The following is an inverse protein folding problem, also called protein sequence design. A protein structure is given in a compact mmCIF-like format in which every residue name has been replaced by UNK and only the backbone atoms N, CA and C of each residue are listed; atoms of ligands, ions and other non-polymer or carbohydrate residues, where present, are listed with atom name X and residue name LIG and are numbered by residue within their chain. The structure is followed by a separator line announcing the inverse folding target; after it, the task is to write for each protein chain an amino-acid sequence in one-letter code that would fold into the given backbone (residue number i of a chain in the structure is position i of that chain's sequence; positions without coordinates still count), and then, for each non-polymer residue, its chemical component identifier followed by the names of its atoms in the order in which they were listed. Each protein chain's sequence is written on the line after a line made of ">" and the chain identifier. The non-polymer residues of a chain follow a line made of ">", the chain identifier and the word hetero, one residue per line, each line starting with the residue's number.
data_IF_356168791697
#
_entry.id   IF_356168791697
#
_cell.length_a   1.000
_cell.length_b   1.000
_cell.length_c   1.000
_cell.angle_alpha   90.00
_cell.angle_beta   90.00
_cell.angle_gamma   90.00
#
_symmetry.space_group_name_H-M   'P 1'
#
loop_
_entity.id
_entity.type
_entity.pdbx_description
1 polymer ?
#
# COMPACT_ATOMS: atom_id res chain seq x y z
N UNK A 1 8.92 23.16 21.58
CA UNK A 1 8.09 23.16 20.36
C UNK A 1 9.14 22.75 19.46
N UNK A 2 9.05 21.22 19.48
CA UNK A 2 10.19 20.01 18.54
C UNK A 2 9.64 19.42 17.32
N UNK A 3 8.94 20.38 16.07
CA UNK A 3 8.84 20.27 15.00
C UNK A 3 9.43 19.52 14.29
N UNK A 4 9.02 18.41 13.44
CA UNK A 4 9.90 17.14 12.30
C UNK A 4 11.66 17.20 12.43
N UNK A 5 12.11 16.69 13.64
CA UNK A 5 13.04 16.13 13.29
C UNK A 5 12.68 14.45 13.32
N UNK A 6 11.83 14.19 12.81
CA UNK A 6 10.91 12.89 12.82
C UNK A 6 10.78 11.99 11.96
N UNK A 7 11.12 12.26 10.47
CA UNK A 7 10.49 11.67 9.07
C UNK A 7 11.17 10.99 8.41
N UNK A 8 13.50 11.59 8.74
CA UNK A 8 13.91 9.81 8.63
C UNK A 8 13.63 8.97 9.86
N UNK A 9 13.64 9.04 10.97
CA UNK A 9 13.74 7.73 11.99
C UNK A 9 12.11 6.91 11.90
N UNK A 10 11.01 7.70 11.60
CA UNK A 10 9.87 6.99 11.57
C UNK A 10 9.64 6.29 10.26
N UNK A 11 10.21 7.23 8.82
CA UNK A 11 10.33 6.20 7.48
C UNK A 11 11.48 5.05 7.87
N UNK A 12 12.43 5.15 8.57
CA UNK A 12 13.66 4.13 8.59
C UNK A 12 12.69 2.92 9.86
N UNK A 13 12.11 2.91 10.84
CA UNK A 13 11.67 2.66 11.15
C UNK A 13 10.31 1.76 10.55
N UNK A 14 9.68 2.40 9.81
CA UNK A 14 8.33 2.10 8.99
C UNK A 14 8.90 1.09 7.71
N UNK A 15 10.26 1.23 7.18
CA UNK A 15 10.67 0.57 6.34
C UNK A 15 11.26 -0.67 6.66
N UNK A 16 11.80 -0.64 7.85
CA UNK A 16 12.42 -2.19 8.53
C UNK A 16 11.09 -2.74 9.00
N UNK A 17 10.06 -2.21 9.50
CA UNK A 17 9.11 -3.21 9.88
C UNK A 17 8.27 -3.82 9.01
N UNK A 18 8.57 -3.02 7.72
CA UNK A 18 7.32 -3.56 6.76
C UNK A 18 8.40 -4.60 5.85
N UNK A 19 10.18 -4.47 5.74
CA UNK A 19 10.60 -5.19 5.52
C UNK A 19 10.54 -6.59 6.25
N UNK A 20 10.38 -6.68 7.25
CA UNK A 20 10.52 -7.70 8.02
C UNK A 20 9.14 -8.66 7.70
N UNK A 21 8.24 -8.02 7.53
CA UNK A 21 6.79 -8.63 6.98
C UNK A 21 6.44 -9.11 5.58
N UNK A 22 7.46 -8.79 4.90
CA UNK A 22 7.27 -8.79 3.31
C UNK A 22 8.67 -10.41 2.95
N UNK A 23 8.10 -11.13 2.73
CA UNK A 23 9.04 -12.08 1.26
C UNK A 23 10.65 -11.70 1.15
N UNK A 24 11.13 -12.22 1.11
CA UNK A 24 12.50 -11.95 0.76
C UNK A 24 12.45 -11.39 -0.80
N UNK A 25 12.05 -12.39 -1.54
CA UNK A 25 11.99 -12.36 -3.08
C UNK A 25 10.20 -12.15 -3.42
N UNK A 26 10.00 -12.14 -4.60
CA UNK A 26 8.87 -12.05 -5.57
C UNK A 26 8.18 -10.93 -5.40
N UNK A 27 6.88 -10.88 -6.63
CA UNK A 27 6.42 -9.45 -6.32
C UNK A 27 5.24 -9.30 -5.48
N UNK A 28 4.96 -7.57 -5.47
CA UNK A 28 4.67 -7.17 -4.35
C UNK A 28 3.45 -6.86 -4.93
N UNK A 29 2.04 -6.91 -4.68
CA UNK A 29 0.66 -6.14 -4.94
C UNK A 29 0.39 -5.00 -4.12
N UNK A 30 0.43 -3.95 -4.20
CA UNK A 30 0.10 -2.47 -3.13
C UNK A 30 -1.49 -2.27 -3.89
N UNK A 31 -1.76 -2.63 -2.68
CA UNK A 31 -3.96 -1.92 -3.16
C UNK A 31 -4.09 -0.75 -2.15
N UNK A 32 -4.45 0.10 -2.71
CA UNK A 32 -4.79 1.37 -1.73
C UNK A 32 -6.39 1.29 -1.70
N UNK A 33 -6.84 1.22 -0.51
CA UNK A 33 -8.22 0.97 -0.14
C UNK A 33 -8.78 2.23 0.62
N UNK A 34 -10.25 2.54 -0.20
CA UNK A 34 -10.75 3.92 0.12
C UNK A 34 -11.42 5.06 -0.79
N UNK A 35 -11.97 5.40 -0.64
CA UNK A 35 -13.00 6.64 -1.86
C UNK A 35 -12.27 7.53 -1.55
N UNK A 36 -11.63 7.84 -2.42
CA UNK A 36 -11.07 9.44 -3.18
C UNK A 36 -11.79 10.22 -3.24
N UNK A 37 -12.95 10.15 -2.94
CA UNK A 37 -14.40 11.24 -3.19
C UNK A 37 -14.47 11.82 -1.42
N UNK A 38 -14.06 11.16 -0.55
CA UNK A 38 -14.30 11.15 0.45
C UNK A 38 -12.69 11.38 1.51
N UNK A 39 -12.62 12.53 1.72
CA UNK A 39 -11.48 13.18 2.42
C UNK A 39 -10.78 12.31 3.67
N UNK A 40 -11.48 12.22 4.31
CA UNK A 40 -10.80 10.91 5.53
C UNK A 40 -10.52 9.42 5.26
N UNK A 41 -11.14 9.69 3.83
CA UNK A 41 -10.75 7.84 3.40
C UNK A 41 -10.13 7.85 2.01
N UNK A 42 -9.50 8.52 1.91
CA UNK A 42 -8.60 9.18 0.79
C UNK A 42 -7.29 8.74 0.79
N UNK A 43 -7.21 8.36 2.07
CA UNK A 43 -5.29 7.77 2.48
C UNK A 43 -4.48 6.99 1.66
N UNK A 44 -5.64 5.89 1.49
CA UNK A 44 -5.23 4.70 0.55
C UNK A 44 -4.60 4.94 -0.49
N UNK A 45 -5.78 5.87 -1.15
CA UNK A 45 -5.73 6.13 -2.57
C UNK A 45 -4.80 7.12 -3.10
N UNK A 46 -4.18 7.80 -2.10
CA UNK A 46 -3.32 9.19 -2.17
C UNK A 46 -1.66 7.68 -1.74
N UNK A 47 -1.88 7.55 -0.95
CA UNK A 47 -0.96 6.08 -0.46
C UNK A 47 -0.07 5.21 -1.66
N UNK A 48 -0.75 4.85 -2.48
CA UNK A 48 -0.98 4.41 -3.68
C UNK A 48 -0.33 5.29 -5.04
N UNK A 49 -0.98 6.48 -5.36
CA UNK A 49 -0.42 7.58 -6.01
C UNK A 49 1.00 7.56 -5.81
N UNK A 50 1.69 7.45 -4.57
CA UNK A 50 2.97 7.44 -4.18
C UNK A 50 3.94 5.98 -4.33
N UNK A 51 3.46 5.10 -4.79
CA UNK A 51 3.90 4.11 -5.20
C UNK A 51 4.31 3.82 -6.51
N UNK A 52 5.93 3.43 -6.39
CA UNK A 52 6.65 3.33 -7.95
C UNK A 52 5.87 2.15 -8.22
N UNK A 53 5.19 2.01 -9.18
CA UNK A 53 4.91 0.52 -10.13
C UNK A 53 6.32 -0.09 -11.07
N UNK A 54 6.44 -0.67 -10.83
CA UNK A 54 8.14 -1.68 -11.36
C UNK A 54 7.51 -2.81 -12.20
N UNK A 55 7.04 -3.35 -11.76
CA UNK A 55 6.15 -4.60 -12.41
C UNK A 55 6.27 -4.73 -14.14
N UNK A 56 5.48 -3.66 -14.81
CA UNK A 56 5.81 -3.35 -16.20
C UNK A 56 6.89 -2.84 -16.70
N UNK A 57 8.13 -2.50 -15.83
CA UNK A 57 9.68 -2.35 -16.18
C UNK A 57 10.40 -3.46 -16.09
N UNK A 58 11.14 -3.76 -16.84
CA UNK A 58 11.31 -5.61 -16.60
C UNK A 58 12.98 -5.39 -17.57
N UNK A 59 13.46 -6.43 -17.59
CA UNK A 59 14.94 -6.61 -18.60
C UNK A 59 15.87 -5.63 -18.82
N UNK A 60 16.01 -5.29 -19.74
CA UNK A 60 17.62 -4.32 -20.30
C UNK A 60 17.03 -2.50 -20.15
N UNK A 61 15.58 -2.62 -20.30
CA UNK A 61 15.02 -1.21 -19.63
C UNK A 61 14.51 -0.64 -18.32
N UNK A 62 14.79 -1.78 -17.54
CA UNK A 62 14.75 -1.59 -16.23
C UNK A 62 16.37 -1.40 -16.00
N UNK A 63 17.26 -1.80 -16.37
CA UNK A 63 18.66 -1.52 -16.30
C UNK A 63 19.05 -0.11 -16.92
N UNK A 64 18.92 0.05 -18.03
CA UNK A 64 18.96 1.43 -18.43
C UNK A 64 18.55 2.66 -17.55
N UNK A 65 17.67 2.54 -17.28
CA UNK A 65 16.49 3.54 -16.34
C UNK A 65 17.06 3.16 -15.13
N UNK A 66 18.49 2.34 -14.28
CA UNK A 66 18.66 2.24 -12.92
C UNK A 66 17.18 1.56 -12.23
N UNK A 67 16.82 0.91 -12.37
CA UNK A 67 15.46 0.70 -11.68
C UNK A 67 15.58 -1.26 -11.73
N UNK A 68 17.06 -1.70 -12.28
CA UNK A 68 17.38 -3.02 -11.96
C UNK A 68 17.48 -3.89 -10.93
N UNK A 69 17.76 -3.07 -9.93
CA UNK A 69 18.11 -3.73 -8.62
C UNK A 69 16.61 -3.85 -7.58
N UNK A 70 15.18 -3.28 -8.39
CA UNK A 70 13.68 -3.13 -7.67
C UNK A 70 13.40 -4.03 -7.47
N UNK A 71 13.03 -4.63 -6.45
CA UNK A 71 11.32 -5.36 -6.42
C UNK A 71 10.23 -4.97 -7.60
N UNK A 72 9.80 -6.04 -8.36
CA UNK A 72 8.47 -6.04 -9.36
C UNK A 72 7.24 -5.81 -7.68
N UNK A 73 6.57 -4.50 -8.71
CA UNK A 73 5.98 -3.60 -7.44
C UNK A 73 4.40 -3.85 -8.71
N UNK A 74 3.20 -4.53 -8.57
CA UNK A 74 2.43 -3.45 -8.88
C UNK A 74 1.67 -3.32 -8.31
N UNK A 75 0.43 -1.77 -8.47
CA UNK A 75 -0.13 -0.71 -7.60
C UNK A 75 -1.24 -0.91 -8.44
N UNK A 76 -2.64 -0.68 -7.42
CA UNK A 76 -4.21 -0.94 -7.75
C UNK A 76 -4.48 0.28 -6.52
N UNK A 77 -5.61 0.40 -7.44
CA UNK A 77 -6.60 1.86 -6.67
C UNK A 77 -7.81 1.40 -6.61
N UNK A 78 -8.70 -0.31 -5.83
CA UNK A 78 -10.11 -0.43 -6.49
C UNK A 78 -10.69 0.83 -5.97
N UNK A 79 -12.02 1.16 -6.71
CA UNK A 79 -12.86 2.18 -6.78
C UNK A 79 -13.89 1.29 -5.38
N UNK A 80 -14.46 2.19 -4.77
CA UNK A 80 -16.15 1.19 -3.61
C UNK A 80 -16.56 1.10 -4.37
N UNK A 81 -17.74 0.02 -4.17
CA UNK A 81 -19.13 -0.44 -4.09
C UNK A 81 -20.11 0.60 -4.60
N UNK A 82 -20.12 1.64 -4.43
CA UNK A 82 -21.36 2.53 -4.56
C UNK A 82 -20.74 2.94 -6.44
N UNK A 83 -19.48 3.29 -6.34
CA UNK A 83 -19.33 3.58 -7.58
C UNK A 83 -18.95 2.50 -8.86
N UNK A 84 -18.68 0.85 -8.15
CA UNK A 84 -18.01 0.10 -9.50
C UNK A 84 -19.00 -0.85 -9.48
N UNK A 85 -19.94 -0.96 -8.58
CA UNK A 85 -20.91 -2.21 -8.18
C UNK A 85 -20.06 -3.75 -8.10
N UNK A 86 -19.07 -3.38 -7.99
CA UNK A 86 -17.81 -4.48 -7.24
C UNK A 86 -17.22 -4.31 -5.82
N UNK A 87 -17.43 -5.61 -5.27
CA UNK A 87 -16.96 -5.22 -3.97
C UNK A 87 -15.33 -5.52 -4.46
N UNK A 88 -14.76 -4.18 -2.99
CA UNK A 88 -12.90 -4.16 -3.10
C UNK A 88 -12.77 -5.59 -3.29
N UNK A 89 -12.77 -6.08 -2.11
CA UNK A 89 -12.43 -8.09 -1.80
C UNK A 89 -12.53 -8.50 -3.30
N UNK A 90 -13.46 -8.68 -4.34
CA UNK A 90 -13.19 -9.33 -5.34
C UNK A 90 -12.83 -8.70 -6.46
N UNK A 91 -12.30 -7.43 -6.28
CA UNK A 91 -11.31 -6.94 -7.51
C UNK A 91 -9.74 -7.36 -7.05
N UNK A 92 -9.53 -7.52 -6.26
CA UNK A 92 -8.59 -7.73 -5.05
C UNK A 92 -8.16 -9.05 -5.41
N UNK A 93 -9.19 -10.34 -5.13
CA UNK A 93 -9.29 -11.44 -5.55
C UNK A 93 -8.77 -11.55 -6.72
N UNK A 94 -9.72 -11.16 -8.07
CA UNK A 94 -9.17 -11.89 -8.79
C UNK A 94 -8.31 -11.41 -9.31
N UNK A 95 -7.39 -9.99 -8.91
CA UNK A 95 -5.44 -9.70 -9.47
C UNK A 95 -4.76 -10.90 -8.42
N UNK A 96 -5.04 -11.12 -7.08
CA UNK A 96 -4.48 -11.48 -6.74
C UNK A 96 -4.28 -13.17 -7.68
N UNK A 97 -5.52 -13.65 -8.00
CA UNK A 97 -5.58 -15.02 -8.76
C UNK A 97 -4.91 -15.07 -9.85
N UNK A 98 -4.40 -14.12 -10.65
CA UNK A 98 -3.97 -13.38 -11.86
C UNK A 98 -2.15 -13.42 -11.78
N UNK A 99 -1.82 -12.21 -10.88
CA UNK A 99 -0.78 -12.18 -10.61
C UNK A 99 0.01 -13.31 -9.69
N UNK A 100 -0.61 -13.50 -8.77
CA UNK A 100 -0.10 -14.65 -8.35
C UNK A 100 0.92 -13.51 -6.95
N UNK A 101 0.96 -12.61 -6.75
CA UNK A 101 2.03 -11.82 -5.67
C UNK A 101 2.23 -12.94 -4.63
N UNK A 102 3.73 -12.54 -4.36
CA UNK A 102 3.94 -13.21 -3.12
C UNK A 102 3.63 -12.54 -1.82
N UNK A 103 2.95 -11.01 -1.81
CA UNK A 103 2.49 -10.32 -0.84
C UNK A 103 1.58 -9.35 -1.21
N UNK A 104 0.35 -9.01 -0.79
CA UNK A 104 -0.41 -8.14 -0.53
C UNK A 104 -0.32 -6.79 0.42
N UNK A 105 0.20 -5.65 0.11
CA UNK A 105 0.41 -4.46 1.16
C UNK A 105 -1.06 -4.11 0.51
N UNK A 106 -1.96 -4.01 1.45
CA UNK A 106 -3.59 -2.89 1.52
C UNK A 106 -2.54 -2.06 2.82
N UNK A 107 -3.11 -0.55 2.00
CA UNK A 107 -3.15 0.59 2.47
C UNK A 107 -4.55 1.38 3.11
N UNK A 108 -5.01 1.31 4.17
CA UNK A 108 -6.17 1.68 4.47
C UNK A 108 -6.42 2.87 5.46
N UNK A 109 -7.57 3.38 5.09
CA UNK A 109 -7.64 4.58 6.46
C UNK A 109 -8.57 4.37 7.90
N UNK A 110 -7.57 3.37 8.77
CA UNK A 110 -8.40 3.01 9.44
C UNK A 110 -8.89 4.39 11.04
N UNK A 111 -9.82 4.03 11.19
CA UNK A 111 -10.88 5.10 12.82
C UNK A 111 -10.10 4.41 13.71
N UNK A 112 -9.53 5.64 13.79
CA UNK A 112 -9.13 6.07 15.71
C UNK A 112 -9.94 6.11 16.71
N UNK A 113 -9.82 4.88 17.50
CA UNK A 113 -10.80 5.10 18.81
C UNK A 113 -10.36 5.92 19.83
N UNK A 114 -9.37 6.60 19.68
CA UNK A 114 -8.80 8.11 20.84
C UNK A 114 -8.82 9.18 20.03
N UNK A 115 -9.44 10.13 20.02
CA UNK A 115 -8.97 11.12 19.38
C UNK A 115 -7.18 11.82 19.45
N UNK A 116 -6.54 11.46 20.85
CA UNK A 116 -5.10 11.85 20.32
C UNK A 116 -4.36 11.13 19.59
N UNK A 117 -4.96 9.97 19.17
CA UNK A 117 -3.97 8.86 17.86
C UNK A 117 -4.21 9.83 16.60
N UNK A 118 -5.57 10.14 16.23
CA UNK A 118 -6.08 10.80 15.03
C UNK A 118 -5.00 11.16 14.03
N UNK A 119 -4.58 10.69 13.34
CA UNK A 119 -3.34 11.35 11.76
C UNK A 119 -2.03 11.44 12.84
N UNK A 120 -1.92 10.27 14.12
CA UNK A 120 -0.57 10.40 15.01
C UNK A 120 0.12 8.91 14.95
N UNK A 121 -0.50 7.93 14.37
CA UNK A 121 -0.53 6.54 14.24
C UNK A 121 -0.34 6.11 12.99
N UNK A 122 0.39 5.53 12.40
CA UNK A 122 0.78 4.22 11.48
C UNK A 122 0.70 2.68 12.47
N UNK A 123 -0.15 2.07 11.56
CA UNK A 123 -0.75 0.54 12.15
C UNK A 123 0.08 -0.62 10.98
N UNK A 124 0.70 -1.13 11.70
CA UNK A 124 1.31 -2.08 10.46
C UNK A 124 0.84 -3.93 11.19
N UNK A 125 -0.20 -4.97 10.28
CA UNK A 125 -0.39 -6.08 10.94
C UNK A 125 -0.53 -6.88 9.41
N UNK A 126 -0.05 -8.36 9.72
CA UNK A 126 0.18 -9.47 8.98
C UNK A 126 -1.55 -10.30 8.94
N UNK A 127 -2.25 -9.82 9.99
CA UNK A 127 -3.51 -9.99 10.15
C UNK A 127 -4.54 -10.10 9.29
N UNK A 128 -4.41 -9.10 7.79
CA UNK A 128 -5.62 -8.89 6.81
C UNK A 128 -5.94 -7.51 7.59
N UNK A 129 -7.32 -7.53 6.47
CA UNK A 129 -8.01 -6.16 6.38
C UNK A 129 -9.29 -7.19 7.26
N UNK A 130 -9.77 -6.43 8.11
CA UNK A 130 -11.56 -7.09 9.36
C UNK A 130 -12.42 -6.11 8.92
N UNK A 131 -13.48 -6.53 8.48
CA UNK A 131 -14.55 -5.46 7.85
C UNK A 131 -14.83 -4.54 8.87
N UNK A 132 -14.60 -2.95 8.76
CA UNK A 132 -15.35 -2.05 9.45
C UNK A 132 -16.51 -1.41 9.71
#
# INVERSE_FOLDING_TARGET
>A
TGTIDGDGKLRALLSQELQALLPKEGEVLVAGLGNPQVTPDALGPQCADRVLATRHVRGKAAIDVGLGGLRSVSVTKPGVLGTTGVETAEMLQALIRELHPAAVVAVDALAAGRLHRLGKTVQISDGGISPG
#
